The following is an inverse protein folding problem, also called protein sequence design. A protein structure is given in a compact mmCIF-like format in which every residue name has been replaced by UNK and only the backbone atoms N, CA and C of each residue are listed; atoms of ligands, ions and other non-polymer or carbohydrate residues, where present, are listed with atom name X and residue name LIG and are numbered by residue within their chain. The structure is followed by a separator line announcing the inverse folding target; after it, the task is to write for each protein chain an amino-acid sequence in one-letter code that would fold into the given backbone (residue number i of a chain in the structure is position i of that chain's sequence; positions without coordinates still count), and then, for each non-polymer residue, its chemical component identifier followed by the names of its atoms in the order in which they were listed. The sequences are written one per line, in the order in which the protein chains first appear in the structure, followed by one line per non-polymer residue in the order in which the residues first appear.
data_IF_269926894859
#
_entry.id   IF_269926894859
#
_cell.length_a   1.000
_cell.length_b   1.000
_cell.length_c   1.000
_cell.angle_alpha   90.00
_cell.angle_beta   90.00
_cell.angle_gamma   90.00
#
_symmetry.space_group_name_H-M   'P 1'
#
loop_
_entity.id
_entity.type
_entity.pdbx_description
1 polymer ?
#
# COMPACT_ATOMS: atom_id res chain seq x y z
N UNK A 1 -8.67 -28.65 -37.78
CA UNK A 1 -8.27 -30.25 -38.09
C UNK A 1 -6.36 -30.03 -37.98
N UNK A 2 -6.39 -30.50 -36.32
CA UNK A 2 -5.34 -31.20 -35.99
C UNK A 2 -4.24 -31.28 -35.92
N UNK A 3 -2.73 -31.15 -35.15
CA UNK A 3 -2.46 -31.87 -34.08
C UNK A 3 -1.30 -31.06 -32.80
N UNK A 4 -1.73 -30.69 -31.53
CA UNK A 4 -0.86 -30.70 -30.83
C UNK A 4 0.20 -31.24 -31.02
N UNK A 5 1.84 -31.14 -30.01
CA UNK A 5 2.53 -31.99 -29.67
C UNK A 5 2.75 -31.11 -28.18
N UNK A 6 2.58 -31.99 -27.14
CA UNK A 6 2.47 -32.15 -25.78
C UNK A 6 4.04 -31.98 -25.32
N UNK A 7 5.17 -31.05 -24.62
CA UNK A 7 5.82 -31.30 -23.65
C UNK A 7 5.76 -31.22 -22.57
N UNK A 8 5.80 -32.60 -22.24
CA UNK A 8 5.50 -32.85 -20.33
C UNK A 8 6.67 -33.12 -19.83
N UNK A 9 6.63 -32.23 -19.17
CA UNK A 9 7.98 -32.22 -17.76
C UNK A 9 7.08 -32.62 -16.24
N UNK A 10 7.38 -34.22 -16.30
CA UNK A 10 7.96 -34.56 -14.79
C UNK A 10 8.40 -33.55 -13.97
N UNK A 11 8.43 -33.41 -12.63
CA UNK A 11 8.91 -33.04 -11.87
C UNK A 11 9.06 -34.24 -11.04
N UNK A 12 10.06 -34.90 -10.73
CA UNK A 12 9.93 -36.14 -9.42
C UNK A 12 10.59 -35.40 -8.30
N UNK A 13 9.70 -35.17 -7.46
CA UNK A 13 10.17 -35.14 -5.92
C UNK A 13 11.31 -35.83 -5.09
N UNK A 14 12.43 -35.97 -4.31
CA UNK A 14 12.97 -36.71 -3.89
C UNK A 14 14.10 -35.83 -2.73
N UNK A 15 13.03 -35.55 -1.71
CA UNK A 15 13.67 -34.57 -0.52
C UNK A 15 14.94 -35.61 0.00
N UNK A 16 15.86 -35.07 0.77
CA UNK A 16 17.01 -35.41 2.09
C UNK A 16 17.91 -34.61 2.33
N UNK A 17 17.73 -33.43 2.79
CA UNK A 17 18.72 -32.89 3.92
C UNK A 17 20.37 -33.03 3.72
N UNK A 18 20.73 -31.73 3.88
CA UNK A 18 22.38 -31.68 4.35
C UNK A 18 23.07 -30.42 4.02
N UNK A 19 23.64 -29.35 4.94
CA UNK A 19 24.28 -28.25 4.54
C UNK A 19 25.42 -28.19 3.89
N UNK A 20 26.43 -27.95 2.65
CA UNK A 20 26.99 -27.60 2.79
C UNK A 20 27.58 -27.13 0.94
N UNK A 21 27.67 -26.10 0.28
CA UNK A 21 28.24 -25.31 -0.41
C UNK A 21 29.23 -26.41 -1.53
N UNK A 22 28.23 -26.58 -2.43
CA UNK A 22 29.07 -26.75 -4.21
C UNK A 22 28.19 -26.74 -5.02
N UNK A 23 28.49 -26.01 -5.95
CA UNK A 23 27.37 -26.13 -7.35
C UNK A 23 27.30 -27.18 -8.31
N UNK A 24 26.39 -27.71 -8.01
CA UNK A 24 25.98 -28.87 -8.91
C UNK A 24 25.96 -28.13 -9.98
N UNK A 25 26.87 -28.68 -11.54
CA UNK A 25 26.65 -27.96 -12.47
C UNK A 25 26.20 -29.19 -13.00
N UNK A 26 25.20 -29.03 -13.70
CA UNK A 26 24.49 -29.89 -14.59
C UNK A 26 24.80 -29.70 -16.21
N UNK A 27 25.85 -30.69 -16.45
CA UNK A 27 26.91 -31.43 -17.94
C UNK A 27 25.76 -32.22 -18.91
N UNK A 28 25.18 -31.24 -19.86
CA UNK A 28 24.49 -31.55 -20.95
C UNK A 28 25.68 -31.92 -21.82
N UNK A 29 26.01 -32.74 -22.76
CA UNK A 29 26.69 -33.33 -23.82
C UNK A 29 25.81 -33.72 -24.73
N UNK A 30 25.96 -32.62 -25.67
CA UNK A 30 25.69 -33.45 -27.24
C UNK A 30 26.79 -33.60 -28.31
N UNK A 31 26.94 -35.04 -28.81
CA UNK A 31 27.80 -35.37 -29.82
C UNK A 31 28.01 -34.52 -30.75
N UNK A 32 29.39 -33.84 -31.22
CA UNK A 32 30.19 -33.38 -31.92
C UNK A 32 30.05 -31.62 -32.21
N UNK A 33 30.58 -31.16 -31.68
CA UNK A 33 31.19 -29.87 -32.14
C UNK A 33 31.50 -28.90 -31.25
N UNK A 34 32.86 -28.65 -30.81
CA UNK A 34 33.27 -27.31 -30.10
C UNK A 34 32.94 -27.38 -28.45
N UNK A 35 33.56 -27.57 -27.63
CA UNK A 35 33.32 -27.26 -26.11
C UNK A 35 32.91 -25.77 -25.97
N UNK A 36 31.94 -25.20 -26.20
CA UNK A 36 31.38 -23.98 -25.54
C UNK A 36 31.01 -23.91 -24.33
N UNK A 37 32.15 -23.52 -23.72
CA UNK A 37 32.14 -23.52 -22.14
C UNK A 37 31.07 -22.03 -21.75
N UNK A 38 29.49 -22.39 -21.62
CA UNK A 38 28.85 -21.66 -21.19
C UNK A 38 29.00 -21.20 -20.31
N UNK A 39 29.84 -19.80 -19.46
CA UNK A 39 30.16 -19.09 -17.80
C UNK A 39 28.63 -18.27 -18.08
N UNK A 40 27.25 -19.21 -17.33
CA UNK A 40 26.53 -18.64 -16.77
C UNK A 40 27.07 -16.97 -16.35
N UNK A 41 26.21 -16.22 -16.69
CA UNK A 41 26.57 -14.95 -16.04
C UNK A 41 25.96 -14.53 -14.59
N UNK A 42 25.71 -15.37 -14.19
CA UNK A 42 25.02 -15.94 -12.20
C UNK A 42 26.82 -15.60 -11.38
N UNK A 43 27.62 -14.98 -12.14
CA UNK A 43 28.59 -14.96 -10.99
C UNK A 43 28.62 -12.99 -10.72
N UNK A 44 28.35 -12.80 -9.73
CA UNK A 44 28.52 -11.29 -9.50
C UNK A 44 27.59 -10.19 -9.78
N UNK A 45 26.85 -10.66 -9.18
CA UNK A 45 25.82 -8.76 -9.37
C UNK A 45 24.75 -9.35 -8.08
N UNK A 46 25.74 -8.84 -7.03
CA UNK A 46 25.51 -7.97 -5.82
C UNK A 46 25.27 -6.51 -6.55
N UNK A 47 24.28 -6.32 -7.23
CA UNK A 47 24.07 -5.13 -7.61
C UNK A 47 22.86 -4.74 -6.63
N UNK A 48 23.18 -3.68 -5.19
CA UNK A 48 22.01 -3.37 -5.23
C UNK A 48 21.60 -2.38 -6.12
N UNK A 49 20.38 -3.28 -6.61
CA UNK A 49 19.04 -2.60 -7.34
C UNK A 49 18.44 -1.17 -6.50
N UNK A 50 19.34 -0.10 -7.02
CA UNK A 50 19.02 1.08 -6.39
C UNK A 50 17.22 1.66 -7.22
N UNK A 51 16.44 1.02 -6.56
CA UNK A 51 14.99 1.67 -6.96
C UNK A 51 15.06 3.11 -7.31
N UNK A 52 14.87 3.03 -8.76
CA UNK A 52 14.58 4.51 -9.45
C UNK A 52 13.52 4.50 -10.03
N UNK A 53 12.64 5.58 -10.04
CA UNK A 53 11.40 5.96 -10.41
C UNK A 53 12.21 6.81 -11.78
N UNK A 54 11.29 7.09 -13.12
CA UNK A 54 11.52 8.49 -14.10
C UNK A 54 11.03 10.05 -13.06
N UNK A 55 11.55 11.17 -13.58
CA UNK A 55 12.02 12.46 -12.80
C UNK A 55 10.37 12.94 -12.68
N UNK A 56 8.90 12.60 -12.95
CA UNK A 56 7.70 12.64 -12.89
C UNK A 56 7.42 11.41 -13.67
N UNK A 57 6.98 10.52 -12.59
CA UNK A 57 6.28 9.11 -12.78
C UNK A 57 4.70 9.50 -13.14
N UNK A 58 4.18 8.47 -13.69
CA UNK A 58 2.33 8.27 -14.25
C UNK A 58 1.96 7.73 -12.88
N UNK A 59 0.76 7.65 -12.72
CA UNK A 59 -0.14 7.12 -11.54
C UNK A 59 0.20 5.52 -11.83
N UNK A 60 0.23 5.20 -13.07
CA UNK A 60 0.69 3.20 -13.51
C UNK A 60 1.89 3.48 -13.28
N UNK A 61 2.68 4.15 -13.18
CA UNK A 61 4.52 3.71 -12.92
C UNK A 61 4.29 3.63 -11.44
N UNK A 62 3.81 4.51 -10.69
CA UNK A 62 3.84 4.29 -9.41
C UNK A 62 2.79 3.19 -9.12
N UNK A 63 1.72 2.74 -9.39
CA UNK A 63 1.11 1.46 -9.14
C UNK A 63 2.02 0.39 -9.29
N UNK A 64 2.53 0.09 -10.19
CA UNK A 64 3.76 -0.83 -10.84
C UNK A 64 5.01 -0.79 -9.99
N UNK A 65 5.23 0.09 -9.43
CA UNK A 65 6.48 0.53 -8.41
C UNK A 65 6.33 0.10 -7.04
N UNK A 66 4.73 0.56 -6.08
CA UNK A 66 4.17 0.41 -4.99
C UNK A 66 4.41 -1.27 -4.43
N UNK A 67 4.42 -2.40 -5.35
CA UNK A 67 4.82 -3.42 -4.58
C UNK A 67 6.28 -3.29 -4.32
N UNK A 68 7.12 -3.50 -4.39
CA UNK A 68 8.84 -2.73 -3.97
C UNK A 68 8.55 -2.50 -2.73
N UNK A 69 8.18 -1.53 -2.48
CA UNK A 69 8.06 -0.73 -0.86
C UNK A 69 6.99 -2.03 -0.43
N UNK A 70 6.11 -2.35 -0.55
CA UNK A 70 4.96 -2.90 0.41
C UNK A 70 5.63 -4.19 0.66
N UNK A 71 6.88 -5.56 -0.36
CA UNK A 71 7.28 -6.09 0.24
C UNK A 71 8.53 -5.87 1.60
N UNK A 72 9.45 -4.56 0.76
CA UNK A 72 10.14 -4.27 1.89
C UNK A 72 9.48 -3.97 3.59
N UNK A 73 8.28 -2.81 3.15
CA UNK A 73 7.60 -3.50 4.89
C UNK A 73 7.50 -4.42 5.52
N UNK A 74 6.64 -5.56 4.98
CA UNK A 74 6.01 -6.80 4.67
C UNK A 74 7.44 -7.81 5.53
N UNK A 75 8.58 -7.83 5.07
CA UNK A 75 9.85 -8.74 5.38
C UNK A 75 10.45 -7.65 6.52
N UNK A 76 9.97 -6.12 6.95
CA UNK A 76 10.99 -5.46 7.90
C UNK A 76 12.06 -5.59 7.26
N UNK A 77 12.70 -5.73 6.04
CA UNK A 77 13.97 -5.28 5.59
C UNK A 77 14.59 -4.02 5.27
N UNK A 78 13.49 -3.13 5.58
CA UNK A 78 13.38 -1.77 5.15
C UNK A 78 14.85 -0.76 5.56
N UNK A 79 15.50 -0.93 5.12
CA UNK A 79 17.36 -0.57 5.40
C UNK A 79 16.51 1.14 5.47
N UNK A 80 18.00 2.15 5.64
CA UNK A 80 17.81 3.34 5.51
C UNK A 80 17.15 4.31 4.30
N UNK A 81 18.40 3.47 3.12
CA UNK A 81 17.91 4.19 1.94
C UNK A 81 16.67 3.69 1.31
N UNK A 82 16.02 2.80 1.61
CA UNK A 82 14.91 1.98 1.08
C UNK A 82 13.84 3.04 1.82
N UNK A 83 13.97 3.33 3.26
CA UNK A 83 12.97 4.37 3.88
C UNK A 83 13.15 5.75 3.22
N UNK A 84 14.22 6.11 2.89
CA UNK A 84 14.61 7.60 2.15
C UNK A 84 13.71 7.30 0.83
N UNK A 85 13.85 6.30 0.00
CA UNK A 85 13.07 5.80 -1.26
C UNK A 85 12.05 6.15 -1.28
N UNK A 86 10.85 5.58 -0.22
CA UNK A 86 10.11 5.58 0.25
C UNK A 86 9.21 7.02 0.67
N UNK A 87 10.01 7.34 1.38
CA UNK A 87 9.25 8.79 1.42
C UNK A 87 9.64 9.78 0.13
N UNK A 88 10.86 9.64 -0.54
CA UNK A 88 10.65 10.46 -2.16
C UNK A 88 9.64 10.35 -2.92
N UNK A 89 8.89 8.40 -2.66
CA UNK A 89 8.08 7.87 -3.15
C UNK A 89 6.23 8.96 -3.01
N UNK A 90 6.04 8.58 -1.60
CA UNK A 90 5.01 8.48 -1.23
C UNK A 90 5.29 10.50 -1.05
N UNK A 91 6.17 10.92 -1.42
CA UNK A 91 5.97 12.20 -1.42
C UNK A 91 5.38 13.29 -2.53
N UNK A 92 5.13 12.14 -3.86
CA UNK A 92 4.13 12.74 -4.76
C UNK A 92 3.04 12.67 -4.83
N UNK A 93 2.06 12.95 -5.29
CA UNK A 93 0.55 12.71 -5.14
C UNK A 93 0.27 11.22 -6.17
N UNK A 94 1.13 10.96 -7.23
CA UNK A 94 0.73 9.46 -7.37
C UNK A 94 1.41 8.66 -6.94
N UNK A 95 2.89 8.72 -6.50
CA UNK A 95 3.02 7.72 -5.33
C UNK A 95 2.56 7.33 -4.52
N UNK A 96 1.92 8.55 -3.53
CA UNK A 96 1.08 8.10 -2.47
C UNK A 96 -0.07 6.91 -3.30
N UNK A 97 -0.90 7.85 -4.00
CA UNK A 97 -1.84 7.05 -4.06
C UNK A 97 -1.55 5.66 -4.69
N UNK A 98 -0.40 5.30 -5.42
CA UNK A 98 0.02 3.95 -5.57
C UNK A 98 0.03 3.14 -4.44
N UNK A 99 1.24 3.87 -3.30
CA UNK A 99 1.10 3.28 -2.38
C UNK A 99 -0.19 2.34 -1.52
N UNK A 100 -0.79 3.34 -1.44
CA UNK A 100 -1.87 3.19 -0.36
C UNK A 100 -2.69 2.30 -1.20
N UNK A 101 -3.59 2.52 -2.49
CA UNK A 101 -3.99 1.43 -2.90
C UNK A 101 -2.89 -0.25 -2.81
N UNK A 102 -2.01 -0.11 -3.29
CA UNK A 102 -1.25 -1.36 -2.85
C UNK A 102 -1.20 -2.13 -1.39
N UNK A 103 -1.04 -1.13 -0.56
CA UNK A 103 -0.78 -1.55 0.59
C UNK A 103 -1.58 -1.66 1.43
N UNK A 104 -2.92 -1.26 1.23
CA UNK A 104 -4.23 -1.26 1.84
C UNK A 104 -5.23 -2.40 1.11
N UNK A 105 -5.02 -2.99 -0.40
CA UNK A 105 -6.23 -4.08 -1.19
C UNK A 105 -5.28 -4.91 -1.11
N UNK A 106 -4.23 -5.30 -1.48
CA UNK A 106 -3.63 -6.29 -1.45
C UNK A 106 -3.42 -7.53 -0.59
N UNK A 107 -3.87 -8.69 -0.56
CA UNK A 107 -4.08 -9.83 0.12
C UNK A 107 -2.68 -9.92 0.89
N UNK A 108 -1.62 -10.39 0.08
CA UNK A 108 0.04 -10.74 0.60
C UNK A 108 0.47 -9.58 1.50
N UNK A 109 -0.18 -8.15 1.90
CA UNK A 109 0.70 -7.51 2.46
C UNK A 109 0.00 -7.70 4.20
N UNK A 110 -0.01 -8.77 5.11
CA UNK A 110 -0.22 -8.99 6.33
C UNK A 110 0.10 -8.03 7.46
N UNK A 111 1.33 -7.25 7.36
CA UNK A 111 1.78 -6.10 7.87
C UNK A 111 1.01 -4.92 7.73
N UNK A 112 0.20 -4.75 6.76
CA UNK A 112 -1.11 -3.74 6.95
C UNK A 112 -1.74 -4.00 8.21
N UNK A 113 -2.05 -5.00 8.79
CA UNK A 113 -3.24 -5.34 9.65
C UNK A 113 -2.62 -5.66 10.93
N UNK A 114 -1.34 -4.89 11.54
CA UNK A 114 -0.22 -5.10 12.20
C UNK A 114 -0.11 -3.85 13.08
N UNK A 115 -0.22 -3.98 14.62
CA UNK A 115 -0.13 -2.84 15.01
C UNK A 115 0.67 -3.06 16.31
N UNK A 116 1.91 -2.37 16.54
CA UNK A 116 2.08 -0.81 15.66
C UNK A 116 2.51 -1.16 14.48
N UNK A 117 2.23 -0.44 13.71
CA UNK A 117 2.17 -0.58 11.84
C UNK A 117 4.85 -0.67 11.62
N UNK A 118 4.60 -0.70 10.47
CA UNK A 118 6.17 -0.64 10.17
C UNK A 118 6.58 0.43 10.51
N UNK A 119 7.65 0.44 11.49
CA UNK A 119 8.02 1.80 11.75
C UNK A 119 8.99 2.38 10.55
N UNK A 120 9.07 1.66 9.60
CA UNK A 120 9.51 2.53 8.68
C UNK A 120 8.94 2.99 7.70
N UNK A 121 7.23 2.67 7.22
CA UNK A 121 6.01 3.45 6.90
C UNK A 121 5.90 4.59 7.47
N UNK A 122 5.89 4.91 9.15
CA UNK A 122 5.76 5.89 9.68
C UNK A 122 7.05 6.99 9.89
N UNK A 123 7.82 6.61 9.33
CA UNK A 123 8.95 7.17 9.52
C UNK A 123 8.65 7.82 8.07
N UNK A 124 8.66 7.27 7.28
CA UNK A 124 8.65 8.27 5.66
C UNK A 124 6.90 8.74 5.67
N UNK A 125 6.20 8.42 5.94
CA UNK A 125 4.68 9.69 6.55
C UNK A 125 5.26 10.49 6.61
N UNK A 126 5.88 10.31 8.33
CA UNK A 126 6.01 11.66 9.00
C UNK A 126 7.06 12.91 8.09
N UNK A 127 8.26 12.29 7.39
CA UNK A 127 8.78 13.21 6.94
C UNK A 127 8.37 13.46 5.64
N UNK A 128 7.80 12.89 4.80
CA UNK A 128 6.57 13.53 4.46
C UNK A 128 5.90 14.70 4.86
N UNK A 129 5.26 14.80 5.46
CA UNK A 129 4.13 15.40 6.08
C UNK A 129 4.92 17.08 6.75
N UNK A 130 6.40 16.26 7.19
CA UNK A 130 6.90 17.91 7.85
C UNK A 130 8.14 18.11 6.56
N UNK A 131 7.89 17.89 5.71
CA UNK A 131 9.01 18.68 4.56
C UNK A 131 8.20 19.84 4.02
N UNK A 132 8.90 21.07 4.20
CA UNK A 132 8.67 22.60 3.51
C UNK A 132 8.17 22.18 1.91
N UNK A 133 7.38 22.85 2.28
CA UNK A 133 5.91 23.74 2.96
C UNK A 133 5.20 22.32 3.85
N UNK A 134 4.91 22.23 5.15
CA UNK A 134 3.99 21.24 5.16
C UNK A 134 3.05 21.05 4.78
N UNK A 135 2.71 19.79 4.31
CA UNK A 135 1.21 19.11 3.25
C UNK A 135 0.50 18.27 4.19
N UNK A 136 -0.75 18.69 4.18
CA UNK A 136 -2.16 18.25 5.00
C UNK A 136 -2.24 16.97 3.74
N UNK A 137 -1.68 16.98 2.61
CA UNK A 137 -2.37 16.12 1.89
C UNK A 137 -2.15 14.67 1.61
N UNK A 138 -0.96 13.82 2.11
CA UNK A 138 -1.01 12.56 2.80
C UNK A 138 -2.26 12.39 4.07
N UNK A 139 -2.47 13.31 4.99
CA UNK A 139 -3.40 13.12 5.79
C UNK A 139 -4.75 13.02 5.33
N UNK A 140 -5.13 13.85 4.30
CA UNK A 140 -6.32 13.72 3.20
C UNK A 140 -6.09 12.50 3.22
N UNK A 141 -5.55 12.40 2.39
CA UNK A 141 -5.32 10.87 1.43
C UNK A 141 -5.44 9.48 2.06
N UNK A 142 -5.01 9.40 3.26
CA UNK A 142 -5.38 8.64 4.94
C UNK A 142 -6.74 8.38 5.06
N UNK A 143 -7.09 9.67 5.11
CA UNK A 143 -8.83 9.81 5.61
C UNK A 143 -9.81 9.26 4.48
N UNK A 144 -9.41 9.74 3.36
CA UNK A 144 -10.09 9.36 2.30
C UNK A 144 -10.03 7.63 2.24
N UNK A 145 -9.21 7.31 2.04
CA UNK A 145 -8.80 5.31 2.75
C UNK A 145 -9.69 4.50 3.35
N UNK A 146 -9.83 5.75 4.38
CA UNK A 146 -10.76 4.89 5.73
C UNK A 146 -12.44 5.53 4.87
N UNK A 147 -12.84 6.84 4.67
CA UNK A 147 -13.78 7.07 4.63
C UNK A 147 -14.79 6.22 3.05
N UNK A 148 -14.29 6.19 1.93
CA UNK A 148 -14.42 5.50 1.13
C UNK A 148 -14.86 4.00 0.98
N UNK A 149 -13.69 3.23 1.44
CA UNK A 149 -14.28 2.13 1.52
C UNK A 149 -15.03 1.27 2.57
N UNK A 150 -14.96 2.42 3.54
CA UNK A 150 -16.52 2.28 4.46
C UNK A 150 -17.89 2.48 3.45
N UNK A 151 -17.90 3.32 2.70
CA UNK A 151 -19.04 3.55 2.11
C UNK A 151 -19.31 2.35 0.82
N UNK A 152 -18.11 1.95 0.54
CA UNK A 152 -18.47 1.04 -0.53
C UNK A 152 -18.35 -0.45 -0.16
N UNK A 153 -18.23 -0.60 0.82
CA UNK A 153 -18.28 -1.40 1.44
C UNK A 153 -19.93 -2.03 1.71
N UNK A 154 -20.64 -0.79 2.11
CA UNK A 154 -22.08 -1.14 2.53
C UNK A 154 -22.53 -1.43 1.06
N UNK A 155 -22.22 -0.53 0.00
CA UNK A 155 -23.11 -0.12 -1.44
C UNK A 155 -23.05 -2.07 -1.69
N UNK A 156 -21.86 -2.78 -1.80
CA UNK A 156 -21.16 -3.83 -2.30
C UNK A 156 -22.45 -4.84 -1.75
N UNK A 157 -22.42 -4.68 -0.14
CA UNK A 157 -23.37 -5.81 0.97
C UNK A 157 -24.26 -5.50 0.26
N UNK A 158 -25.41 -4.70 0.15
CA UNK A 158 -27.10 -3.66 -0.46
C UNK A 158 -27.02 -5.05 -1.62
N UNK A 159 -25.81 -5.20 -2.69
CA UNK A 159 -26.06 -5.75 -3.93
C UNK A 159 -25.70 -6.97 -4.11
N UNK A 160 -25.54 -7.53 -2.76
CA UNK A 160 -25.25 -8.77 -2.54
C UNK A 160 -23.74 -9.54 -3.01
N UNK A 161 -22.97 -8.46 -3.29
CA UNK A 161 -21.93 -8.62 -3.94
C UNK A 161 -21.14 -8.91 -2.39
N UNK A 162 -20.48 -9.95 -1.79
CA UNK A 162 -20.52 -10.38 -0.44
C UNK A 162 -18.75 -10.41 -0.42
N UNK A 163 -17.99 -10.37 -1.54
CA UNK A 163 -16.60 -10.82 -1.82
C UNK A 163 -16.14 -9.47 -1.97
N UNK A 164 -16.73 -8.47 -2.62
CA UNK A 164 -16.21 -7.35 -2.85
C UNK A 164 -16.64 -6.57 -1.66
N UNK A 165 -17.67 -6.39 -0.75
CA UNK A 165 -18.00 -6.04 0.58
C UNK A 165 -16.93 -6.66 1.14
N UNK A 166 -15.87 -7.41 1.87
CA UNK A 166 -15.33 -8.06 2.31
C UNK A 166 -13.91 -7.68 1.95
N UNK A 167 -13.52 -7.04 0.39
CA UNK A 167 -12.26 -6.49 -0.12
C UNK A 167 -12.14 -5.20 0.76
N UNK A 168 -13.30 -4.38 0.48
CA UNK A 168 -13.64 -3.27 1.11
C UNK A 168 -13.69 -3.21 2.07
N UNK A 169 -14.46 -3.77 3.29
CA UNK A 169 -14.26 -4.09 4.39
C UNK A 169 -12.57 -3.73 5.07
N UNK A 170 -12.08 -4.93 4.06
CA UNK A 170 -10.28 -4.99 4.62
C UNK A 170 -9.39 -3.87 4.31
N UNK A 171 -9.74 -2.71 3.75
CA UNK A 171 -9.19 -1.68 2.74
C UNK A 171 -9.52 -0.88 3.91
N UNK A 172 -10.77 -0.42 4.45
CA UNK A 172 -10.99 -0.11 5.73
C UNK A 172 -10.22 -0.09 6.56
N UNK A 173 -10.03 -1.47 7.25
CA UNK A 173 -9.47 -1.90 8.61
C UNK A 173 -8.50 -1.48 8.34
N UNK A 174 -7.45 -1.49 7.10
CA UNK A 174 -6.64 -1.74 7.00
C UNK A 174 -6.11 0.40 7.33
N UNK A 175 -6.88 0.43 6.64
CA UNK A 175 -6.66 2.50 6.40
C UNK A 175 -7.06 2.88 8.27
N UNK A 176 -7.85 2.17 8.70
CA UNK A 176 -8.07 2.57 10.03
C UNK A 176 -7.08 2.29 11.20
N UNK A 177 -6.26 1.39 11.03
CA UNK A 177 -5.71 1.18 12.16
C UNK A 177 -4.41 1.67 11.71
N UNK A 178 -3.99 1.74 10.60
CA UNK A 178 -2.79 3.05 10.62
C UNK A 178 -3.62 4.33 10.86
N UNK A 179 -4.14 4.51 10.61
CA UNK A 179 -5.01 6.27 11.47
C UNK A 179 -5.04 6.51 12.51
N UNK A 180 -5.55 5.43 13.54
CA UNK A 180 -6.02 5.26 14.70
C UNK A 180 -4.33 4.80 15.20
N UNK A 181 -3.74 4.61 14.76
CA UNK A 181 -2.24 3.97 15.54
C UNK A 181 -1.20 5.71 15.53
N UNK A 182 -1.65 6.45 14.38
CA UNK A 182 -0.82 7.68 14.43
C UNK A 182 -1.74 8.76 14.93
N UNK A 183 -2.51 8.80 15.04
CA UNK A 183 -3.31 9.65 16.18
C UNK A 183 -3.01 9.68 17.47
N UNK A 184 -3.03 7.98 18.03
CA UNK A 184 -2.93 7.57 19.44
C UNK A 184 -1.59 8.06 19.51
N UNK A 185 -0.81 7.43 18.96
CA UNK A 185 0.16 7.63 19.34
C UNK A 185 1.26 9.15 18.95
N UNK A 186 0.49 10.06 18.59
CA UNK A 186 0.81 11.54 18.27
C UNK A 186 0.09 12.32 19.89
N UNK A 187 -0.32 11.90 20.93
CA UNK A 187 -0.78 13.03 21.70
C UNK A 187 0.26 13.62 22.73
N UNK A 188 1.34 13.25 22.74
CA UNK A 188 2.56 13.24 23.36
C UNK A 188 3.51 13.90 22.72
N UNK A 189 3.61 13.77 21.10
CA UNK A 189 4.57 14.50 20.26
C UNK A 189 4.75 15.41 19.77
N UNK A 190 5.40 16.31 18.99
CA UNK A 190 5.66 17.28 18.19
C UNK A 190 5.56 17.31 16.53
N UNK A 191 5.36 15.70 16.36
CA UNK A 191 5.41 15.59 15.01
C UNK A 191 3.99 16.00 14.28
N UNK A 192 4.43 16.25 12.94
CA UNK A 192 3.96 16.83 12.19
C UNK A 192 2.25 16.26 11.72
N UNK A 193 2.55 14.77 11.29
CA UNK A 193 1.54 13.89 11.13
C UNK A 193 0.38 13.57 11.79
N UNK A 194 0.83 13.51 13.51
CA UNK A 194 -0.48 13.02 14.12
C UNK A 194 -1.32 14.33 14.22
N UNK A 195 -0.70 15.21 14.20
CA UNK A 195 -1.80 16.98 14.48
C UNK A 195 -2.74 17.31 13.39
N UNK A 196 -1.69 17.37 11.75
CA UNK A 196 -1.81 17.39 10.84
C UNK A 196 -3.61 16.50 10.29
N UNK A 197 -3.29 15.05 10.64
CA UNK A 197 -4.65 14.05 10.40
C UNK A 197 -5.59 14.15 11.96
N UNK A 198 -5.35 14.35 12.88
CA UNK A 198 -6.27 14.57 13.67
C UNK A 198 -7.28 15.67 13.36
N UNK A 199 -6.35 16.72 13.22
CA UNK A 199 -6.87 18.32 12.37
C UNK A 199 -7.90 17.89 10.98
N UNK A 200 -7.54 17.56 10.29
CA UNK A 200 -8.12 16.88 9.41
C UNK A 200 -9.30 16.11 9.50
N UNK A 201 -9.26 15.30 10.13
CA UNK A 201 -10.57 14.48 10.88
C UNK A 201 -11.60 15.09 11.34
N UNK A 202 -11.25 16.40 12.51
CA UNK A 202 -12.59 17.09 12.72
C UNK A 202 -13.17 17.63 11.91
N UNK A 203 -11.95 18.26 10.67
CA UNK A 203 -12.54 18.76 9.87
C UNK A 203 -13.65 18.39 8.71
N UNK A 204 -13.20 16.89 8.81
CA UNK A 204 -14.10 15.69 7.69
C UNK A 204 -15.07 15.63 8.30
N UNK A 205 -15.14 15.30 9.62
CA UNK A 205 -16.09 14.95 10.58
C UNK A 205 -17.50 16.35 10.41
N UNK A 206 -17.05 17.46 10.23
CA UNK A 206 -17.75 18.78 10.43
C UNK A 206 -18.25 18.44 9.16
N UNK A 207 -17.57 18.42 7.96
CA UNK A 207 -18.16 18.13 6.65
C UNK A 207 -19.63 16.98 6.58
N UNK A 208 -19.06 16.15 7.38
CA UNK A 208 -20.29 14.72 7.32
C UNK A 208 -21.02 15.33 8.08
N UNK A 209 -21.17 15.62 9.07
CA UNK A 209 -22.04 16.24 10.03
C UNK A 209 -23.17 17.36 8.87
N UNK A 210 -22.30 18.30 8.57
CA UNK A 210 -22.77 19.81 7.58
C UNK A 210 -23.72 18.67 5.98
N UNK A 211 -23.19 17.57 5.45
CA UNK A 211 -24.13 16.72 4.26
C UNK A 211 -25.08 16.08 4.68
N UNK A 212 -25.27 15.85 6.19
CA UNK A 212 -26.46 14.88 7.24
C UNK A 212 -27.50 16.46 7.40
N UNK A 213 -27.11 17.77 6.78
CA UNK A 213 -27.79 18.83 8.06
C UNK A 213 -27.75 18.53 9.33
N UNK A 214 -26.95 18.02 9.59
CA UNK A 214 -26.90 18.28 11.75
C UNK A 214 -26.07 19.21 12.03
N UNK A 215 -25.74 20.32 11.32
CA UNK A 215 -25.00 21.34 11.77
C UNK A 215 -23.79 21.21 12.14
N UNK A 216 -22.97 20.72 10.85
CA UNK A 216 -21.61 20.76 11.00
C UNK A 216 -20.93 21.89 10.09
N UNK A 217 -19.53 22.23 10.43
CA UNK A 217 -18.86 23.61 9.42
C UNK A 217 -18.73 22.97 8.28
N UNK A 218 -18.90 23.69 6.87
CA UNK A 218 -18.61 23.28 5.80
C UNK A 218 -17.30 23.38 5.32
N UNK A 219 -16.69 23.04 4.77
CA UNK A 219 -15.04 22.54 4.43
C UNK A 219 -15.25 22.42 3.01
N UNK A 220 -14.98 23.82 1.91
CA UNK A 220 -15.14 23.49 0.52
C UNK A 220 -14.36 22.23 -0.34
N UNK A 221 -13.16 21.94 0.36
CA UNK A 221 -12.26 20.75 -0.21
C UNK A 221 -13.09 19.28 0.29
N UNK A 222 -13.50 19.10 1.89
CA UNK A 222 -14.44 17.86 2.15
C UNK A 222 -15.66 17.75 1.40
N UNK A 223 -16.33 18.99 1.48
CA UNK A 223 -17.77 19.05 1.10
C UNK A 223 -17.17 18.37 -0.62
N UNK A 224 -16.82 19.37 -1.26
CA UNK A 224 -16.54 18.62 -2.83
C UNK A 224 -16.15 17.65 -3.22
N UNK A 225 -15.14 16.55 -1.73
CA UNK A 225 -15.08 15.68 -2.26
C UNK A 225 -16.16 14.83 -2.22
N UNK A 226 -17.01 14.99 -0.82
CA UNK A 226 -17.98 14.10 -0.62
C UNK A 226 -19.15 14.30 -1.42
N UNK A 227 -19.50 15.11 -1.83
CA UNK A 227 -20.54 15.66 -2.90
C UNK A 227 -20.49 14.63 -4.58
N UNK A 228 -18.72 15.02 -4.53
CA UNK A 228 -18.00 14.11 -5.72
C UNK A 228 -18.47 13.03 -6.33
N UNK A 229 -18.92 12.36 -4.94
CA UNK A 229 -18.68 10.78 -4.84
C UNK A 229 -20.02 10.63 -4.48
N UNK A 230 -21.10 11.33 -4.39
CA UNK A 230 -22.78 11.23 -4.02
C UNK A 230 -23.19 10.04 -2.78
N UNK A 231 -22.55 10.41 -1.79
CA UNK A 231 -22.80 9.02 -0.57
C UNK A 231 -24.09 9.55 -0.01
N UNK A 232 -24.74 8.44 0.00
CA UNK A 232 -26.42 9.00 0.70
C UNK A 232 -26.17 9.03 2.47
N UNK A 233 -27.23 8.97 2.75
CA UNK A 233 -27.46 8.95 4.05
C UNK A 233 -27.11 8.01 5.16
N UNK A 234 -27.00 6.82 4.81
CA UNK A 234 -26.65 5.34 5.91
C UNK A 234 -24.99 5.38 5.26
N UNK A 235 -24.34 5.69 4.22
CA UNK A 235 -23.39 6.10 3.56
C UNK A 235 -22.51 7.15 4.48
N UNK A 236 -22.78 8.02 4.30
CA UNK A 236 -22.49 9.22 5.25
C UNK A 236 -22.65 8.88 7.15
N UNK A 237 -23.71 8.61 7.21
CA UNK A 237 -23.69 8.02 8.72
C UNK A 237 -22.68 6.91 9.04
N UNK A 238 -22.04 5.95 8.57
CA UNK A 238 -21.22 5.26 8.69
C UNK A 238 -19.79 5.26 8.15
N UNK A 239 -19.78 6.22 7.59
CA UNK A 239 -18.37 7.38 7.44
C UNK A 239 -17.96 7.73 8.48
N UNK A 240 -19.27 8.95 9.49
CA UNK A 240 -19.29 9.40 10.40
C UNK A 240 -18.61 9.03 11.43
N UNK A 241 -18.93 7.53 11.98
CA UNK A 241 -19.14 5.91 12.17
C UNK A 241 -17.51 5.77 12.81
N UNK A 242 -17.42 5.31 11.73
CA UNK A 242 -15.44 5.09 11.12
C UNK A 242 -14.78 6.36 11.56
N UNK A 243 -14.88 6.98 11.24
CA UNK A 243 -13.95 8.72 11.13
C UNK A 243 -13.58 8.86 13.20
N UNK A 244 -14.98 8.57 14.05
CA UNK A 244 -15.34 8.67 15.35
C UNK A 244 -14.12 7.48 16.55
N UNK A 245 -14.73 6.48 15.26
CA UNK A 245 -13.70 5.56 15.88
C UNK A 245 -12.33 5.62 15.83
N UNK A 246 -11.78 6.52 15.01
CA UNK A 246 -10.15 6.41 14.68
C UNK A 246 -9.74 6.74 16.10
#
# INVERSE_FOLDING_TARGET
MATLSRLVLQAAFLTTLGPASTAAALTLRAAGTRSLVWRSPVANVIASTSFSLPENPSFEDCIDAAPYFCRQLQESDCDSADCRSLATFIGSANGARGFFVNWLTNDEYTAAEQTPPPMPLLQALNTVCSAPPPTSFIARLMLMNVAMPAATALVHRRSGNEVAAQNSERTRLRASLLASFIINSGADNDQALPKTLAKEKVILLGAVAHEMGEGGEKDLQWTDFLQRWGYDQEQLEFISAELRSL
#
